data_IF_057181020126
#
_entry.id   IF_057181020126
#
_cell.length_a   1.000
_cell.length_b   1.000
_cell.length_c   1.000
_cell.angle_alpha   90.00
_cell.angle_beta   90.00
_cell.angle_gamma   90.00
#
_symmetry.space_group_name_H-M   'P 1'
#
loop_
_entity.id
_entity.type
_entity.pdbx_description
1 polymer ?
#
# COMPACT_ATOMS: atom_id res chain seq x y z
N UNK A 1 -7.41 -17.20 10.03
CA UNK A 1 -8.41 -16.61 9.01
C UNK A 1 -7.32 -15.99 8.04
N UNK A 2 -7.63 -16.83 6.73
CA UNK A 2 -6.33 -15.97 5.89
C UNK A 2 -7.57 -14.73 5.33
N UNK A 3 -6.76 -13.44 5.08
CA UNK A 3 -8.02 -12.55 4.45
C UNK A 3 -8.05 -12.93 3.08
N UNK A 4 -9.63 -12.57 2.91
CA UNK A 4 -10.38 -12.48 1.69
C UNK A 4 -9.99 -11.22 0.78
N UNK A 5 -8.77 -11.41 0.13
CA UNK A 5 -8.54 -10.31 -1.05
C UNK A 5 -9.59 -9.98 -2.17
N UNK A 6 -10.19 -8.87 -2.61
CA UNK A 6 -10.65 -9.05 -3.55
C UNK A 6 -9.88 -8.25 -4.44
N UNK A 7 -10.42 -8.56 -6.14
CA UNK A 7 -9.02 -7.57 -6.98
C UNK A 7 -10.28 -6.30 -7.06
N UNK A 8 -9.63 -5.23 -7.14
CA UNK A 8 -9.61 -3.89 -6.82
C UNK A 8 -9.30 -3.62 -5.41
N UNK A 9 -9.06 -4.29 -4.14
CA UNK A 9 -8.89 -3.72 -3.15
C UNK A 9 -7.62 -3.16 -3.07
N UNK A 10 -7.69 -1.95 -1.83
CA UNK A 10 -6.29 -1.51 -1.24
C UNK A 10 -5.50 -2.33 -0.58
N UNK A 11 -4.62 -2.44 -0.75
CA UNK A 11 -3.73 -3.52 -0.24
C UNK A 11 -2.42 -2.46 0.03
N UNK A 12 -1.13 -2.78 1.14
CA UNK A 12 -0.31 -2.34 2.13
C UNK A 12 0.52 -3.82 1.64
N UNK A 13 1.93 -3.35 1.12
CA UNK A 13 3.20 -4.47 0.59
C UNK A 13 4.07 -4.39 1.65
N UNK A 14 4.49 -5.38 1.99
CA UNK A 14 5.45 -5.67 3.29
C UNK A 14 7.09 -5.37 2.70
N UNK A 15 7.90 -4.31 2.74
CA UNK A 15 9.15 -3.77 2.62
C UNK A 15 10.09 -4.86 3.00
N UNK A 16 9.76 -6.16 3.55
CA UNK A 16 11.06 -7.30 3.88
C UNK A 16 11.85 -7.36 2.94
N UNK A 17 11.31 -7.94 2.08
CA UNK A 17 11.28 -8.36 0.74
C UNK A 17 12.48 -6.89 -0.02
N UNK A 18 12.03 -5.68 0.30
CA UNK A 18 12.92 -4.85 -0.66
C UNK A 18 14.04 -4.40 -0.44
N UNK A 19 15.18 -4.86 -1.05
CA UNK A 19 16.27 -4.33 -0.97
C UNK A 19 17.00 -2.73 -1.80
N UNK A 20 16.37 -2.42 -2.52
CA UNK A 20 16.39 -1.29 -3.33
C UNK A 20 15.42 0.24 -2.64
N UNK A 21 15.09 0.04 -1.15
CA UNK A 21 14.61 1.13 -0.58
C UNK A 21 15.53 1.85 -0.02
N UNK A 22 15.15 3.45 -0.22
CA UNK A 22 16.22 4.35 0.15
C UNK A 22 16.18 4.36 1.54
N UNK A 23 17.57 4.46 2.43
CA UNK A 23 17.49 4.60 3.49
C UNK A 23 17.80 3.85 4.97
N UNK A 24 17.82 3.58 6.00
CA UNK A 24 18.58 2.72 6.80
C UNK A 24 17.16 1.75 7.12
N UNK A 25 17.38 0.50 6.92
CA UNK A 25 16.41 -0.71 7.74
C UNK A 25 15.70 -0.34 8.43
N UNK A 26 16.20 0.65 9.84
CA UNK A 26 15.54 1.03 10.97
C UNK A 26 14.35 2.20 11.09
N UNK A 27 14.62 3.05 10.16
CA UNK A 27 13.89 4.13 9.89
C UNK A 27 13.00 3.89 8.53
N UNK A 28 13.07 3.12 7.75
CA UNK A 28 12.01 2.84 6.88
C UNK A 28 10.71 2.22 7.64
N UNK A 29 9.52 2.59 6.78
CA UNK A 29 8.58 1.90 6.98
C UNK A 29 8.15 0.29 6.86
N UNK A 30 7.67 -0.37 7.51
CA UNK A 30 7.37 -1.92 7.48
C UNK A 30 6.58 -2.29 6.15
N UNK A 31 5.68 -1.29 5.60
CA UNK A 31 4.70 -1.40 4.42
C UNK A 31 5.19 -0.41 3.77
N UNK A 32 4.67 -0.95 2.11
CA UNK A 32 5.22 0.44 1.22
C UNK A 32 3.25 0.87 0.77
N UNK A 33 3.17 1.70 0.33
CA UNK A 33 1.88 2.39 -0.38
C UNK A 33 0.52 1.31 -0.58
N UNK A 34 -0.99 2.22 -0.37
CA UNK A 34 -2.25 1.57 -0.89
C UNK A 34 -1.47 1.46 -2.26
N UNK A 35 -1.39 0.33 -3.00
CA UNK A 35 -1.62 -0.15 -3.80
C UNK A 35 -2.79 -1.21 -4.32
N UNK A 36 -3.50 -1.27 -5.69
CA UNK A 36 -4.72 -1.87 -6.01
C UNK A 36 -3.94 -3.07 -6.48
N UNK A 37 -4.98 -4.12 -5.75
CA UNK A 37 -4.57 -5.27 -6.20
C UNK A 37 -5.87 -5.40 -7.90
N UNK A 38 -4.49 -6.18 -8.92
CA UNK A 38 -4.91 -5.90 -10.20
C UNK A 38 -6.12 -7.36 -10.42
N UNK A 39 -5.04 -8.72 -9.77
CA UNK A 39 -5.35 -9.88 -9.91
C UNK A 39 -5.36 -11.42 -8.52
N UNK A 40 -5.33 -11.77 -8.11
CA UNK A 40 -5.31 -13.17 -7.59
C UNK A 40 -5.18 -14.17 -8.19
N UNK A 41 -3.86 -14.28 -7.86
CA UNK A 41 -2.91 -15.48 -8.12
C UNK A 41 -3.39 -16.29 -7.26
N UNK A 42 -4.23 -17.54 -7.39
CA UNK A 42 -4.90 -18.86 -6.48
C UNK A 42 -4.88 -17.98 -5.37
N UNK A 43 -4.57 -19.16 -4.07
CA UNK A 43 -5.30 -18.91 -2.46
C UNK A 43 -3.91 -17.61 -2.04
N UNK A 44 -2.94 -18.04 -2.54
CA UNK A 44 -1.87 -17.70 -1.34
C UNK A 44 -0.84 -16.51 -2.43
N UNK A 45 -1.80 -15.96 -3.53
CA UNK A 45 -0.52 -14.74 -4.30
C UNK A 45 -1.75 -13.75 -4.71
N UNK A 46 -1.05 -12.46 -4.68
CA UNK A 46 -1.85 -11.24 -5.44
C UNK A 46 -0.95 -10.65 -6.21
N UNK A 47 -1.64 -10.33 -7.18
CA UNK A 47 -0.94 -9.36 -7.90
C UNK A 47 -1.26 -7.77 -7.67
N UNK A 48 -0.40 -7.03 -7.45
CA UNK A 48 -0.83 -5.29 -7.23
C UNK A 48 -0.31 -4.61 -8.16
N UNK A 49 -1.01 -3.46 -8.90
CA UNK A 49 -0.48 -2.62 -9.49
C UNK A 49 0.37 -1.71 -8.86
N UNK A 50 1.88 -1.84 -8.51
CA UNK A 50 3.07 -1.56 -7.81
C UNK A 50 3.06 -0.01 -9.05
N UNK A 51 3.40 1.26 -8.60
CA UNK A 51 3.31 2.57 -9.26
C UNK A 51 5.40 2.85 -9.68
N UNK A 52 5.55 3.43 -10.77
CA UNK A 52 6.76 3.65 -11.46
C UNK A 52 8.00 3.28 -10.81
N UNK A 53 7.81 4.01 -9.67
CA UNK A 53 8.86 3.61 -8.58
C UNK A 53 9.56 2.57 -8.08
N UNK A 54 8.17 1.81 -8.10
CA UNK A 54 8.33 -0.01 -7.41
C UNK A 54 8.38 -0.87 -8.75
N UNK A 55 8.01 -0.33 -10.04
CA UNK A 55 8.12 -1.05 -11.37
C UNK A 55 8.98 -2.40 -11.73
N UNK A 56 10.07 -1.59 -10.73
CA UNK A 56 11.19 -3.16 -11.14
C UNK A 56 11.18 -4.06 -10.20
N UNK A 57 10.20 -4.12 -9.53
CA UNK A 57 9.88 -5.12 -8.41
C UNK A 57 8.68 -6.22 -9.09
N UNK A 58 8.70 -7.45 -9.16
CA UNK A 58 8.04 -8.56 -9.17
C UNK A 58 6.36 -7.68 -8.80
N UNK A 59 5.51 -7.40 -9.64
CA UNK A 59 3.99 -7.54 -9.06
C UNK A 59 3.53 -8.21 -8.31
N UNK A 60 3.48 -9.49 -7.94
CA UNK A 60 3.18 -10.72 -7.33
C UNK A 60 3.66 -10.96 -6.00
N UNK A 61 2.71 -10.60 -5.34
CA UNK A 61 3.31 -11.04 -3.71
C UNK A 61 2.24 -12.23 -3.20
N UNK A 62 2.88 -12.74 -1.84
CA UNK A 62 2.40 -13.89 -1.45
C UNK A 62 1.39 -13.15 -0.17
N UNK A 63 -0.18 -13.78 0.06
CA UNK A 63 -0.80 -12.81 0.89
C UNK A 63 -0.06 -12.67 2.52
N UNK A 64 0.90 -13.13 3.20
CA UNK A 64 1.25 -12.84 4.05
C UNK A 64 2.30 -11.52 4.13
N UNK A 65 2.65 -11.39 2.89
CA UNK A 65 3.33 -9.59 2.78
C UNK A 65 2.91 -8.74 2.40
N UNK A 66 1.11 -8.68 2.34
CA UNK A 66 0.16 -8.05 1.80
C UNK A 66 -0.58 -7.90 3.06
N UNK A 67 -1.09 -6.59 3.47
CA UNK A 67 -2.19 -5.76 4.22
C UNK A 67 -3.39 -5.37 3.95
N UNK A 68 -4.31 -5.53 4.67
CA UNK A 68 -5.79 -4.97 4.05
C UNK A 68 -5.32 -3.63 4.65
N UNK A 69 -5.73 -1.91 3.43
CA UNK A 69 -5.22 -0.66 3.40
C UNK A 69 -6.77 -0.42 4.07
N UNK A 70 -6.85 0.14 5.37
CA UNK A 70 -7.77 0.59 5.85
C UNK A 70 -8.02 1.68 6.19
N UNK A 71 -8.80 2.84 5.29
CA UNK A 71 -8.90 4.16 4.96
C UNK A 71 -9.30 4.81 6.09
N UNK A 72 -8.75 5.69 6.87
CA UNK A 72 -9.47 6.14 8.20
C UNK A 72 -10.36 6.97 8.09
N UNK A 73 -11.68 6.47 8.92
CA UNK A 73 -13.22 7.24 8.90
C UNK A 73 -12.81 8.04 10.11
N UNK A 74 -13.50 9.20 9.58
CA UNK A 74 -13.25 10.58 10.17
C UNK A 74 -13.89 10.47 11.34
N UNK A 75 -15.19 9.68 11.19
CA UNK A 75 -16.28 9.75 12.04
C UNK A 75 -15.94 9.03 13.11
N UNK A 76 -14.90 7.79 13.20
CA UNK A 76 -14.42 7.00 14.13
C UNK A 76 -13.40 7.62 14.87
N UNK A 77 -12.59 8.52 14.48
CA UNK A 77 -11.55 9.48 14.72
C UNK A 77 -11.38 10.99 14.83
N UNK A 78 -12.80 11.51 15.33
CA UNK A 78 -13.14 12.68 15.40
C UNK A 78 -11.55 14.04 15.54
N UNK A 79 -10.49 13.62 16.55
CA UNK A 79 -9.31 14.32 17.23
C UNK A 79 -8.25 14.00 16.09
N UNK A 80 -8.26 13.04 15.25
CA UNK A 80 -7.16 12.78 14.35
C UNK A 80 -7.57 14.18 12.90
N UNK A 81 -6.08 14.78 13.27
CA UNK A 81 -6.46 15.95 12.53
C UNK A 81 -5.44 15.80 10.93
N UNK A 82 -6.08 15.80 10.08
CA UNK A 82 -5.75 15.24 8.66
C UNK A 82 -4.39 16.48 8.52
N UNK A 83 -3.20 16.15 7.47
CA UNK A 83 -2.64 17.36 7.10
C UNK A 83 -3.39 18.13 6.64
N UNK A 84 -3.21 19.16 6.44
CA UNK A 84 -3.96 20.18 5.56
C UNK A 84 -3.44 19.75 3.87
N UNK A 85 -4.14 20.19 3.48
CA UNK A 85 -4.51 19.68 1.64
C UNK A 85 -3.12 21.04 1.61
N UNK A 86 -2.45 20.84 0.45
CA UNK A 86 -1.71 21.93 -0.42
C UNK A 86 -2.82 22.95 -0.90
N UNK A 87 -2.34 23.95 -1.07
CA UNK A 87 -3.51 25.07 -1.20
C UNK A 87 -3.09 25.04 -2.88
N UNK A 88 -4.72 24.72 -3.34
CA UNK A 88 -4.94 24.73 -4.81
C UNK A 88 -4.28 26.08 -5.33
N UNK A 89 -2.92 25.70 -6.44
CA UNK A 89 -2.35 26.98 -7.53
C UNK A 89 -3.17 27.55 -8.24
N UNK A 90 -4.00 28.60 -8.19
CA UNK A 90 -4.81 29.32 -9.01
C UNK A 90 -4.16 29.25 -10.03
N UNK A 91 -3.93 28.72 -11.17
CA UNK A 91 -3.15 30.15 -12.59
C UNK A 91 -3.69 31.37 -12.41
N UNK A 92 -2.90 32.47 -12.56
CA UNK A 92 -3.72 33.54 -12.81
C UNK A 92 -3.05 33.62 -14.37
#
# INVERSE_FOLDING_TARGET
MEPDFMEGDQVLVSTLNFNNLKGPKKMRDSFVGPFYIIKLIGKNAVEVKLTEEFSTKHPVFPVSLVKPYYQTEEDKFPCRKKNPTPPDIVEV
#
